data_IF_178521708860
#
_entry.id   IF_178521708860
#
_cell.length_a   1.000
_cell.length_b   1.000
_cell.length_c   1.000
_cell.angle_alpha   90.00
_cell.angle_beta   90.00
_cell.angle_gamma   90.00
#
_symmetry.space_group_name_H-M   'P 1'
#
loop_
_entity.id
_entity.type
_entity.pdbx_description
1 polymer ?
#
# COMPACT_ATOMS: atom_id res chain seq x y z
N UNK A 1 72.11 -31.54 58.23
CA UNK A 1 71.39 -30.95 57.68
C UNK A 1 71.10 -30.39 56.38
N UNK A 2 70.04 -31.16 55.91
CA UNK A 2 68.80 -30.33 56.49
C UNK A 2 67.46 -31.57 55.24
N UNK A 3 66.50 -32.09 56.24
CA UNK A 3 65.64 -33.11 55.35
C UNK A 3 65.02 -31.98 54.13
N UNK A 4 64.86 -32.46 52.72
CA UNK A 4 63.60 -32.58 52.17
C UNK A 4 63.27 -33.58 51.67
N UNK A 5 61.78 -34.05 51.96
CA UNK A 5 61.02 -35.25 51.35
C UNK A 5 59.68 -34.09 50.44
N UNK A 6 59.76 -34.56 49.03
CA UNK A 6 58.67 -34.51 48.34
C UNK A 6 58.28 -35.06 47.26
N UNK A 7 57.76 -36.66 47.14
CA UNK A 7 56.34 -36.89 46.86
C UNK A 7 56.15 -36.44 45.18
N UNK A 8 56.03 -36.92 44.49
CA UNK A 8 55.04 -37.35 43.43
C UNK A 8 53.60 -37.62 43.34
N UNK A 9 53.08 -36.27 42.54
CA UNK A 9 51.90 -36.52 42.15
C UNK A 9 51.56 -36.44 40.66
N UNK A 10 50.80 -37.54 40.24
CA UNK A 10 50.50 -37.78 39.04
C UNK A 10 49.43 -37.01 38.13
N UNK A 11 49.59 -36.64 36.67
CA UNK A 11 48.61 -35.28 36.56
C UNK A 11 47.85 -35.77 35.60
N UNK A 12 46.03 -35.74 36.71
CA UNK A 12 44.76 -35.90 36.05
C UNK A 12 44.79 -35.08 34.76
N UNK A 13 44.18 -35.58 33.73
CA UNK A 13 43.62 -34.61 32.34
C UNK A 13 42.23 -34.59 33.24
N UNK A 14 41.67 -33.11 33.31
CA UNK A 14 40.35 -32.85 32.88
C UNK A 14 39.84 -31.59 32.80
N UNK A 15 39.19 -31.91 30.84
CA UNK A 15 38.62 -31.36 30.06
C UNK A 15 37.37 -30.58 31.06
N UNK A 16 37.64 -29.05 31.07
CA UNK A 16 36.40 -28.57 31.60
C UNK A 16 35.65 -28.10 30.19
N UNK A 17 34.66 -29.05 29.32
CA UNK A 17 33.63 -28.68 28.64
C UNK A 17 32.78 -27.90 28.93
N UNK A 18 32.93 -26.53 29.01
CA UNK A 18 31.78 -25.39 29.44
C UNK A 18 30.83 -25.45 27.97
N UNK A 19 29.41 -26.24 27.95
CA UNK A 19 29.05 -26.00 27.25
C UNK A 19 27.73 -24.56 27.34
N UNK A 20 27.46 -24.03 26.52
CA UNK A 20 26.99 -23.02 26.69
C UNK A 20 25.26 -22.53 26.85
N UNK A 21 24.49 -22.94 28.06
CA UNK A 21 23.06 -22.99 28.85
C UNK A 21 22.55 -21.60 27.60
N UNK A 22 21.91 -23.09 27.32
CA UNK A 22 20.58 -22.16 25.63
C UNK A 22 19.56 -21.40 27.16
N UNK A 23 19.81 -20.36 27.34
CA UNK A 23 19.15 -19.98 28.07
C UNK A 23 17.79 -19.40 26.84
N UNK A 24 17.22 -19.73 26.30
CA UNK A 24 16.08 -19.19 25.63
C UNK A 24 15.24 -18.22 26.10
N UNK A 25 15.53 -16.93 26.12
CA UNK A 25 14.96 -15.64 26.44
C UNK A 25 13.99 -15.79 25.22
N UNK A 26 13.01 -15.97 25.59
CA UNK A 26 11.82 -15.37 24.64
C UNK A 26 11.82 -14.05 24.54
N UNK A 27 12.76 -13.16 23.51
CA UNK A 27 12.63 -11.84 23.23
C UNK A 27 11.19 -11.77 22.99
N UNK A 28 10.70 -11.12 24.01
CA UNK A 28 9.33 -10.46 23.81
C UNK A 28 9.18 -8.88 23.03
N UNK A 29 9.29 -9.33 22.15
CA UNK A 29 9.61 -7.83 21.24
C UNK A 29 8.78 -6.76 22.05
N UNK A 30 10.02 -5.91 22.38
CA UNK A 30 9.58 -4.52 23.09
C UNK A 30 9.21 -3.72 21.90
N UNK A 31 7.41 -3.77 22.15
CA UNK A 31 6.52 -2.24 21.18
C UNK A 31 7.36 -1.03 21.18
N UNK A 32 8.41 -1.41 20.57
CA UNK A 32 9.20 0.57 20.07
C UNK A 32 7.62 1.25 20.32
N UNK A 33 7.39 2.29 21.02
CA UNK A 33 6.92 3.38 21.05
C UNK A 33 6.78 4.04 19.76
N UNK A 34 5.82 4.36 19.03
CA UNK A 34 5.45 5.27 17.78
C UNK A 34 5.35 6.81 17.85
N UNK A 35 7.17 7.10 17.90
CA UNK A 35 7.66 8.49 17.97
C UNK A 35 7.56 9.68 17.56
N UNK A 36 8.21 9.27 16.30
CA UNK A 36 8.20 9.84 15.10
C UNK A 36 7.45 9.91 13.78
N UNK A 37 7.26 10.37 12.66
CA UNK A 37 6.61 10.27 11.86
C UNK A 37 7.54 9.10 10.59
N UNK A 38 8.46 8.39 11.20
CA UNK A 38 9.04 7.44 10.61
C UNK A 38 9.06 6.33 11.44
N UNK A 39 8.41 6.30 12.93
CA UNK A 39 8.24 4.77 13.67
C UNK A 39 7.00 4.16 13.14
N UNK A 40 6.56 3.31 13.20
CA UNK A 40 5.31 2.54 13.01
C UNK A 40 5.38 1.64 14.06
N UNK A 41 4.25 0.67 14.54
CA UNK A 41 3.92 -0.31 15.18
C UNK A 41 2.85 -1.42 14.49
N UNK A 42 3.15 -2.29 14.09
CA UNK A 42 2.48 -3.14 12.64
C UNK A 42 1.30 -4.00 14.05
N UNK A 43 0.14 -4.35 13.86
CA UNK A 43 -0.66 -5.35 14.59
C UNK A 43 -1.17 -5.83 14.15
N UNK A 44 -2.28 -6.96 14.67
CA UNK A 44 -3.27 -7.56 13.81
C UNK A 44 -4.20 -6.98 14.23
N UNK A 45 -6.10 -7.74 13.93
CA UNK A 45 -7.39 -6.69 14.05
C UNK A 45 -7.83 -7.22 15.52
N UNK A 46 -7.04 -7.61 16.25
CA UNK A 46 -7.51 -7.95 17.70
C UNK A 46 -6.24 -6.73 18.47
N UNK A 47 -5.60 -6.14 17.87
CA UNK A 47 -4.98 -5.20 18.32
C UNK A 47 -3.20 -5.74 18.98
N UNK A 48 -2.62 -7.57 18.42
CA UNK A 48 -1.78 -7.83 19.21
C UNK A 48 -0.59 -7.04 17.89
N UNK A 49 0.40 -6.68 18.47
CA UNK A 49 1.63 -6.51 18.04
C UNK A 49 2.34 -7.36 17.15
N UNK A 50 2.57 -7.60 16.01
CA UNK A 50 3.41 -8.15 14.59
C UNK A 50 4.35 -7.92 14.64
N UNK A 51 5.62 -9.09 14.30
CA UNK A 51 6.91 -8.61 13.60
C UNK A 51 7.11 -8.79 12.41
N UNK A 52 7.12 -8.18 11.94
CA UNK A 52 6.89 -8.02 9.95
C UNK A 52 7.85 -8.94 9.51
N UNK A 53 8.84 -9.85 10.25
CA UNK A 53 9.37 -11.06 9.44
C UNK A 53 8.70 -11.99 9.61
N UNK A 54 7.79 -11.91 10.73
CA UNK A 54 7.35 -13.36 11.33
C UNK A 54 5.44 -13.02 10.65
N UNK A 55 5.50 -12.86 9.75
CA UNK A 55 3.82 -12.22 9.04
C UNK A 55 3.25 -13.71 9.47
N UNK A 56 1.81 -13.65 9.66
CA UNK A 56 0.80 -14.62 9.88
C UNK A 56 0.24 -15.25 8.96
N UNK A 57 0.24 -16.52 9.08
CA UNK A 57 -0.42 -17.30 7.79
C UNK A 57 -1.54 -16.77 6.70
N UNK A 58 -2.35 -15.86 7.11
CA UNK A 58 -3.55 -14.53 6.55
C UNK A 58 -2.68 -13.98 5.73
N UNK A 59 -1.44 -13.26 5.73
CA UNK A 59 -1.29 -12.85 5.03
C UNK A 59 0.09 -13.22 4.15
N UNK A 60 0.47 -14.17 4.67
CA UNK A 60 1.76 -15.18 3.47
C UNK A 60 0.37 -15.99 2.53
N UNK A 61 -0.78 -16.30 3.04
CA UNK A 61 -1.81 -16.83 1.73
C UNK A 61 -2.39 -16.34 1.44
N UNK A 62 -2.54 -14.75 1.38
CA UNK A 62 -3.73 -14.07 0.68
C UNK A 62 -3.13 -13.96 -0.68
N UNK A 63 -3.89 -13.98 -1.69
CA UNK A 63 -3.62 -13.60 -2.99
C UNK A 63 -3.60 -12.31 -3.20
N UNK A 64 -4.27 -11.44 -2.64
CA UNK A 64 -3.93 -9.87 -2.67
C UNK A 64 -3.68 -9.33 -1.19
N UNK A 65 -2.55 -8.14 -0.66
CA UNK A 65 -2.99 -8.03 0.33
C UNK A 65 -2.48 -6.20 -0.47
N UNK A 66 -3.94 -5.51 0.22
CA UNK A 66 -3.91 -4.10 0.08
C UNK A 66 -3.34 -3.49 1.02
N UNK A 67 -2.41 -2.33 1.05
CA UNK A 67 -1.95 -1.56 2.10
C UNK A 67 -2.55 -0.27 1.94
N UNK A 68 -3.21 0.39 2.68
CA UNK A 68 -3.23 1.51 2.79
C UNK A 68 -2.75 2.46 3.11
N UNK A 69 -2.82 3.89 2.53
CA UNK A 69 -2.07 4.49 3.06
C UNK A 69 -2.48 6.69 3.47
N UNK A 70 -1.75 7.21 4.37
CA UNK A 70 -2.32 8.46 3.99
C UNK A 70 -0.66 8.65 3.29
N UNK A 71 -0.92 9.58 2.02
CA UNK A 71 -0.15 9.26 0.50
C UNK A 71 0.91 10.37 1.10
N UNK A 72 1.21 10.91 1.98
CA UNK A 72 2.63 11.52 2.28
C UNK A 72 3.03 11.33 4.22
N UNK A 73 2.58 10.36 4.65
CA UNK A 73 3.32 10.22 5.73
C UNK A 73 4.30 8.88 5.73
N UNK A 74 5.63 9.06 6.41
CA UNK A 74 7.04 8.87 5.71
C UNK A 74 7.00 7.59 6.32
N UNK A 75 5.92 7.23 7.69
CA UNK A 75 6.40 5.83 8.20
C UNK A 75 5.21 4.62 7.67
N UNK A 76 4.42 4.53 6.92
CA UNK A 76 3.30 4.24 6.30
C UNK A 76 4.46 3.81 4.95
N UNK A 77 4.97 4.89 4.36
CA UNK A 77 6.25 4.53 2.98
C UNK A 77 7.03 3.62 3.15
N UNK A 78 7.73 3.83 4.48
CA UNK A 78 8.53 2.88 5.00
C UNK A 78 8.25 1.46 5.44
N UNK A 79 7.12 1.16 6.53
CA UNK A 79 6.31 0.10 6.78
C UNK A 79 6.00 -0.44 4.67
N UNK A 80 5.56 -0.06 4.18
CA UNK A 80 5.23 -0.86 2.50
C UNK A 80 6.75 -1.15 2.20
N UNK A 81 7.88 -1.00 1.92
CA UNK A 81 8.90 -0.94 1.59
C UNK A 81 9.48 -2.27 2.63
N UNK A 82 9.48 -1.95 4.13
CA UNK A 82 10.05 -3.52 4.61
C UNK A 82 9.29 -4.19 4.55
N UNK A 83 7.80 -4.43 4.32
CA UNK A 83 6.80 -5.81 3.94
C UNK A 83 6.95 -6.15 2.75
N UNK A 84 6.90 -5.41 1.60
CA UNK A 84 7.78 -5.72 0.65
C UNK A 84 8.61 -6.91 0.30
N UNK A 85 10.10 -6.09 1.06
CA UNK A 85 11.08 -6.80 1.64
C UNK A 85 11.35 -7.77 2.22
N UNK A 86 10.20 -7.65 3.37
CA UNK A 86 9.90 -9.29 4.08
C UNK A 86 9.68 -10.24 3.65
N UNK A 87 8.63 -10.43 2.53
CA UNK A 87 7.94 -10.73 1.96
C UNK A 87 8.97 -11.56 0.71
N UNK A 88 9.85 -10.48 0.22
CA UNK A 88 10.73 -10.45 -1.29
C UNK A 88 11.53 -11.89 -0.66
N UNK A 89 11.95 -11.65 0.86
CA UNK A 89 12.90 -12.61 1.51
C UNK A 89 12.45 -14.18 1.40
N UNK A 90 11.10 -14.19 1.62
CA UNK A 90 10.79 -14.99 1.57
C UNK A 90 10.06 -16.07 0.74
N UNK A 91 9.94 -15.35 -0.46
CA UNK A 91 9.55 -15.76 -1.49
C UNK A 91 9.21 -15.02 -2.85
N UNK A 92 10.30 -15.16 -3.64
CA UNK A 92 10.16 -14.94 -5.32
C UNK A 92 8.36 -14.78 -6.20
N UNK A 93 7.87 -15.22 -5.29
CA UNK A 93 6.44 -15.11 -6.19
C UNK A 93 5.39 -14.05 -5.81
N UNK A 94 6.22 -12.35 -5.69
CA UNK A 94 5.48 -11.43 -5.39
C UNK A 94 5.48 -10.57 -6.66
N UNK A 95 4.39 -9.49 -6.56
CA UNK A 95 4.38 -8.09 -7.37
C UNK A 95 3.78 -7.38 -6.91
N UNK A 96 4.13 -6.25 -7.11
CA UNK A 96 3.73 -4.60 -6.72
C UNK A 96 2.75 -4.32 -7.81
N UNK A 97 2.08 -3.71 -6.83
CA UNK A 97 0.80 -3.02 -7.75
C UNK A 97 0.45 -1.87 -6.97
N UNK A 98 0.74 -0.72 -7.95
CA UNK A 98 0.61 0.93 -7.49
C UNK A 98 -0.74 1.80 -7.88
N UNK A 99 -1.79 1.86 -6.98
CA UNK A 99 -2.21 3.56 -7.30
C UNK A 99 -1.06 4.92 -8.22
N UNK A 100 -0.06 4.75 -7.83
CA UNK A 100 0.89 5.60 -8.02
C UNK A 100 0.71 5.80 -10.06
N UNK A 101 0.98 4.83 -10.44
CA UNK A 101 1.16 4.82 -11.84
C UNK A 101 -0.08 4.27 -12.26
N UNK A 102 -0.12 4.82 -13.52
CA UNK A 102 -1.51 4.52 -14.67
C UNK A 102 -1.46 3.59 -15.30
N UNK A 103 -2.28 3.18 -16.62
CA UNK A 103 -2.37 1.52 -16.67
C UNK A 103 -1.80 2.17 -18.15
N UNK A 104 -2.03 3.49 -18.98
CA UNK A 104 -1.63 4.51 -20.15
C UNK A 104 0.36 4.11 -20.27
N UNK A 105 0.93 4.17 -18.84
CA UNK A 105 2.16 4.34 -18.70
C UNK A 105 2.88 2.63 -18.28
N UNK A 106 2.39 1.77 -18.04
CA UNK A 106 2.70 0.58 -18.23
C UNK A 106 4.15 0.35 -18.76
N UNK A 107 4.28 0.33 -20.29
CA UNK A 107 5.12 0.38 -20.70
C UNK A 107 6.52 1.16 -20.54
N UNK A 108 6.27 2.29 -20.08
CA UNK A 108 7.64 3.33 -19.42
C UNK A 108 7.91 3.02 -18.36
N UNK A 109 6.96 2.45 -17.06
CA UNK A 109 7.21 1.69 -15.77
C UNK A 109 8.11 0.55 -16.26
N UNK A 110 8.04 -0.31 -17.48
CA UNK A 110 8.62 -1.75 -17.41
C UNK A 110 10.31 -1.68 -18.31
N UNK A 111 9.64 -0.33 -19.05
CA UNK A 111 11.41 0.41 -19.21
C UNK A 111 11.96 0.54 -18.27
N UNK A 112 11.86 1.61 -17.32
CA UNK A 112 12.59 1.84 -16.43
C UNK A 112 13.21 0.58 -15.40
N UNK A 113 12.50 -0.23 -15.01
CA UNK A 113 12.34 -1.43 -14.38
C UNK A 113 13.42 -2.27 -15.05
N UNK A 114 13.01 -2.36 -16.16
CA UNK A 114 14.74 -3.41 -17.06
C UNK A 114 15.80 -2.02 -17.31
N UNK A 115 16.22 -1.19 -16.69
CA UNK A 115 16.66 -0.46 -16.82
C UNK A 115 17.42 0.55 -18.39
N UNK A 116 16.50 0.31 -18.75
CA UNK A 116 16.55 1.16 -20.93
C UNK A 116 16.17 2.62 -20.33
N UNK A 117 15.75 3.04 -19.26
CA UNK A 117 15.86 4.54 -19.28
C UNK A 117 16.04 5.44 -17.60
N UNK A 118 15.82 6.64 -17.15
CA UNK A 118 16.78 6.89 -16.11
C UNK A 118 15.27 7.74 -15.70
N UNK A 119 15.36 7.46 -14.13
CA UNK A 119 14.34 7.85 -13.30
C UNK A 119 13.89 9.43 -13.88
N UNK A 120 14.62 10.14 -14.12
CA UNK A 120 14.03 11.84 -14.53
C UNK A 120 12.88 11.20 -15.70
N UNK A 121 13.40 9.99 -16.76
CA UNK A 121 12.51 9.87 -17.85
C UNK A 121 11.39 8.85 -17.16
N UNK A 122 11.24 8.25 -16.03
CA UNK A 122 10.28 7.47 -15.72
C UNK A 122 9.01 8.95 -15.00
N UNK A 123 9.76 9.55 -14.17
CA UNK A 123 8.99 10.71 -13.88
C UNK A 123 8.14 11.78 -14.63
N UNK A 124 8.67 12.20 -15.82
CA UNK A 124 8.41 12.84 -16.64
C UNK A 124 7.08 12.02 -17.82
N UNK A 125 7.58 11.16 -18.18
CA UNK A 125 6.78 9.71 -19.21
C UNK A 125 5.53 9.04 -18.55
N UNK A 126 5.61 8.42 -17.48
CA UNK A 126 5.04 7.62 -16.70
C UNK A 126 4.08 8.63 -15.62
N UNK A 127 4.27 10.07 -16.23
CA UNK A 127 3.49 10.61 -15.06
C UNK A 127 3.93 10.58 -13.28
N UNK A 128 4.68 10.33 -13.05
CA UNK A 128 4.76 10.08 -11.59
C UNK A 128 4.79 11.40 -10.71
N UNK A 129 3.97 10.69 -9.65
CA UNK A 129 3.73 11.94 -8.40
C UNK A 129 4.58 12.86 -8.53
N UNK A 130 4.25 14.13 -7.51
CA UNK A 130 5.14 14.69 -7.52
C UNK A 130 5.72 14.73 -6.44
N UNK A 131 5.43 13.98 -5.54
CA UNK A 131 6.01 13.22 -4.24
C UNK A 131 7.05 11.70 -4.59
N UNK A 132 6.76 11.80 -5.55
CA UNK A 132 7.89 10.01 -6.12
C UNK A 132 8.33 9.89 -5.49
N UNK A 133 9.93 10.89 -5.57
CA UNK A 133 11.20 10.97 -4.99
C UNK A 133 11.17 10.68 -3.79
N UNK A 134 10.05 10.97 -2.74
CA UNK A 134 10.37 10.97 -1.38
C UNK A 134 9.58 9.41 -0.63
N UNK A 135 8.71 9.70 -1.43
CA UNK A 135 7.58 8.91 -1.15
C UNK A 135 7.34 7.23 -1.45
N UNK A 136 7.67 6.99 -2.46
CA UNK A 136 7.75 6.10 -3.87
C UNK A 136 8.74 5.56 -4.40
N UNK A 137 9.57 6.12 -4.10
CA UNK A 137 10.84 5.27 -5.24
C UNK A 137 11.79 4.10 -4.57
N UNK A 138 11.21 4.41 -2.91
CA UNK A 138 12.10 2.88 -2.35
C UNK A 138 11.11 1.92 -2.72
N UNK A 139 10.39 2.14 -2.83
CA UNK A 139 9.00 0.91 -3.19
C UNK A 139 9.51 0.09 -4.83
N UNK A 140 9.56 1.54 -5.84
CA UNK A 140 10.22 1.15 -7.28
C UNK A 140 11.61 0.73 -7.33
N UNK A 141 12.85 1.05 -6.47
CA UNK A 141 14.05 1.00 -6.62
C UNK A 141 13.93 -0.30 -5.98
N UNK A 142 13.65 -0.66 -4.96
CA UNK A 142 13.41 -1.86 -4.62
C UNK A 142 12.93 -3.11 -5.64
N UNK A 143 11.83 -2.98 -5.81
CA UNK A 143 11.16 -4.05 -7.07
C UNK A 143 12.06 -4.24 -8.12
N UNK A 144 12.61 -2.87 -8.60
CA UNK A 144 13.77 -3.19 -9.43
C UNK A 144 15.37 -3.81 -9.60
N UNK A 145 15.59 -3.68 -8.33
CA UNK A 145 16.69 -4.49 -7.80
C UNK A 145 16.61 -6.32 -7.42
N UNK A 146 15.42 -6.43 -7.15
CA UNK A 146 14.99 -7.69 -7.18
C UNK A 146 14.14 -8.27 -7.90
N UNK A 147 13.63 -7.78 -9.12
CA UNK A 147 13.09 -8.53 -10.45
C UNK A 147 11.55 -8.77 -9.89
N UNK A 148 11.33 -7.39 -9.51
CA UNK A 148 9.64 -7.43 -8.95
C UNK A 148 8.89 -6.81 -10.21
N UNK A 149 8.14 -7.49 -10.48
CA UNK A 149 7.05 -6.55 -11.70
C UNK A 149 6.26 -5.77 -10.51
N UNK A 150 6.06 -4.63 -11.57
CA UNK A 150 5.02 -3.09 -10.44
C UNK A 150 3.87 -2.95 -11.87
N UNK A 151 2.89 -3.35 -11.29
CA UNK A 151 1.64 -2.67 -11.94
C UNK A 151 1.31 -1.29 -11.76
N UNK A 152 1.37 -0.78 -12.91
CA UNK A 152 0.40 0.33 -13.21
C UNK A 152 -0.81 0.45 -13.16
N UNK A 153 -1.45 0.34 -11.85
CA UNK A 153 -2.92 -0.18 -11.75
C UNK A 153 -3.78 0.74 -11.73
N UNK A 154 -3.85 2.13 -11.80
CA UNK A 154 -4.91 2.87 -11.70
C UNK A 154 -5.37 3.31 -13.11
N UNK A 155 -6.39 4.23 -13.13
CA UNK A 155 -6.86 5.13 -14.20
C UNK A 155 -6.09 6.07 -14.28
N UNK A 156 -6.10 6.88 -15.75
CA UNK A 156 -5.72 8.31 -15.87
C UNK A 156 -6.46 9.18 -15.50
N UNK A 157 -5.74 10.25 -14.90
CA UNK A 157 -6.66 11.28 -13.51
C UNK A 157 -7.42 11.85 -14.32
N UNK A 158 -6.55 12.12 -15.81
CA UNK A 158 -7.59 13.19 -16.77
C UNK A 158 -9.08 12.84 -16.89
N UNK A 159 -8.72 11.72 -17.14
CA UNK A 159 -10.29 11.09 -17.63
C UNK A 159 -11.34 10.71 -16.17
N UNK A 160 -10.53 10.72 -15.12
CA UNK A 160 -11.42 10.79 -14.05
C UNK A 160 -11.92 11.38 -13.34
N UNK A 161 -11.03 12.64 -14.04
CA UNK A 161 -11.76 14.17 -13.60
C UNK A 161 -13.21 14.46 -14.46
N UNK A 162 -12.81 14.22 -15.55
CA UNK A 162 -14.09 13.92 -16.26
C UNK A 162 -15.41 13.68 -16.30
N UNK A 163 -14.81 11.96 -15.92
CA UNK A 163 -16.12 11.53 -14.95
C UNK A 163 -16.79 11.97 -13.83
N UNK A 164 -15.77 12.65 -12.83
CA UNK A 164 -16.56 13.78 -11.93
C UNK A 164 -17.38 15.10 -12.17
N UNK A 165 -17.20 15.55 -13.39
CA UNK A 165 -17.78 16.14 -14.35
C UNK A 165 -18.91 16.12 -15.08
N UNK A 166 -18.76 15.33 -15.84
CA UNK A 166 -19.79 14.56 -16.83
C UNK A 166 -20.57 13.35 -16.62
N UNK A 167 -19.93 12.53 -15.69
CA UNK A 167 -20.74 10.98 -15.23
C UNK A 167 -19.98 10.17 -16.16
N UNK A 168 -20.76 8.72 -16.15
CA UNK A 168 -20.11 8.01 -16.55
C UNK A 168 -20.31 8.01 -17.91
N UNK A 169 -21.50 8.66 -18.65
CA UNK A 169 -21.46 8.77 -20.23
C UNK A 169 -19.97 9.66 -20.93
N UNK A 170 -19.56 10.04 -19.87
CA UNK A 170 -17.78 10.73 -20.36
C UNK A 170 -17.14 8.97 -21.16
N UNK A 171 -17.43 7.64 -20.93
CA UNK A 171 -16.56 7.15 -21.22
C UNK A 171 -17.02 6.82 -22.65
N UNK A 172 -18.31 7.19 -23.38
CA UNK A 172 -18.52 6.77 -24.77
C UNK A 172 -17.97 7.67 -25.62
N UNK A 173 -16.76 8.58 -25.36
CA UNK A 173 -16.42 9.79 -25.83
C UNK A 173 -14.79 9.40 -26.05
N UNK A 174 -14.55 8.57 -25.25
CA UNK A 174 -13.01 7.70 -25.24
C UNK A 174 -12.83 6.88 -26.50
N UNK A 175 -11.32 7.23 -27.10
CA UNK A 175 -11.62 6.15 -28.36
C UNK A 175 -11.22 4.60 -27.93
N UNK A 176 -11.03 3.63 -28.31
CA UNK A 176 -10.77 2.29 -28.42
C UNK A 176 -9.89 2.03 -27.36
N UNK A 177 -8.53 2.54 -27.66
CA UNK A 177 -7.35 2.66 -26.85
C UNK A 177 -7.77 3.08 -25.56
N UNK A 178 -8.43 4.40 -25.58
CA UNK A 178 -7.84 5.29 -23.68
C UNK A 178 -9.21 4.67 -23.07
N UNK A 179 -10.13 3.74 -23.60
CA UNK A 179 -11.17 2.79 -22.98
C UNK A 179 -10.77 1.31 -22.33
N UNK A 180 -9.40 0.71 -23.19
CA UNK A 180 -8.52 0.23 -22.13
C UNK A 180 -7.49 0.91 -20.73
N UNK A 181 -7.16 1.60 -20.53
CA UNK A 181 -7.07 2.56 -19.81
C UNK A 181 -7.60 2.74 -18.28
N UNK A 182 -8.88 2.32 -18.64
CA UNK A 182 -10.33 2.40 -17.70
C UNK A 182 -10.85 0.65 -17.61
N UNK A 183 -10.75 0.46 -16.52
CA UNK A 183 -12.01 -0.83 -15.81
C UNK A 183 -12.85 -0.89 -17.03
N UNK A 184 -13.37 -2.14 -17.35
CA UNK A 184 -14.37 -2.45 -18.01
C UNK A 184 -15.89 -2.22 -18.09
N UNK A 185 -15.72 -2.37 -16.88
CA UNK A 185 -16.70 -1.91 -15.82
C UNK A 185 -16.78 -1.17 -14.75
N UNK A 186 -17.90 -0.03 -14.37
CA UNK A 186 -17.42 0.37 -13.51
C UNK A 186 -19.34 1.00 -12.82
N UNK A 187 -18.85 -0.13 -11.36
CA UNK A 187 -20.19 -0.35 -10.86
C UNK A 187 -20.10 0.91 -9.72
N UNK A 188 -21.55 1.55 -9.53
CA UNK A 188 -21.94 2.83 -8.91
C UNK A 188 -22.81 2.49 -8.44
N UNK A 189 -23.62 1.44 -8.23
CA UNK A 189 -24.43 0.95 -7.53
C UNK A 189 -24.95 1.04 -6.11
N UNK A 190 -25.58 0.71 -5.60
CA UNK A 190 -25.90 1.16 -3.88
C UNK A 190 -24.79 -0.13 -3.10
N UNK A 191 -24.20 0.51 -2.39
CA UNK A 191 -23.46 -0.62 -1.60
C UNK A 191 -22.81 0.44 -0.29
N UNK A 192 -22.85 -0.44 1.00
CA UNK A 192 -21.95 0.39 2.07
C UNK A 192 -20.55 1.28 1.83
N UNK A 193 -19.83 0.87 0.62
CA UNK A 193 -19.03 1.76 0.18
C UNK A 193 -19.98 3.01 -0.80
N UNK A 194 -20.85 3.42 -0.92
CA UNK A 194 -21.28 4.31 -1.71
C UNK A 194 -21.91 5.60 -0.08
N UNK A 195 -22.40 4.42 0.61
CA UNK A 195 -23.12 4.60 1.88
C UNK A 195 -22.10 5.95 2.31
N UNK A 196 -20.43 5.17 2.60
CA UNK A 196 -19.62 5.56 3.56
C UNK A 196 -19.09 7.29 2.92
N UNK A 197 -19.07 6.98 1.18
CA UNK A 197 -18.61 8.25 0.68
C UNK A 197 -19.31 9.04 0.43
N UNK A 198 -20.86 9.09 0.50
CA UNK A 198 -22.00 10.22 0.86
C UNK A 198 -21.70 10.28 2.13
N UNK A 199 -21.60 10.30 3.20
CA UNK A 199 -21.75 10.65 4.29
C UNK A 199 -20.22 11.31 4.41
N UNK A 200 -19.05 11.02 4.26
CA UNK A 200 -17.98 12.03 4.13
C UNK A 200 -18.01 13.39 3.10
N UNK A 201 -19.10 13.35 2.58
CA UNK A 201 -19.71 14.79 1.57
C UNK A 201 -20.10 15.55 2.13
N UNK A 202 -19.78 16.73 2.44
CA UNK A 202 -20.55 17.80 3.21
C UNK A 202 -20.76 19.18 2.13
N UNK A 203 -20.52 18.92 1.08
CA UNK A 203 -20.59 20.11 0.25
C UNK A 203 -20.76 19.82 -1.52
N UNK A 204 -22.23 20.42 -1.81
CA UNK A 204 -22.11 19.73 -3.37
C UNK A 204 -23.77 19.85 -3.17
N UNK A 205 -24.32 19.39 -4.60
CA UNK A 205 -25.61 19.11 -4.82
C UNK A 205 -25.51 17.33 -5.02
N UNK A 206 -26.64 17.02 -4.42
CA UNK A 206 -26.80 14.81 -4.61
C UNK A 206 -26.14 14.79 -5.90
N UNK A 207 -26.70 15.11 -7.32
CA UNK A 207 -26.10 15.21 -8.26
C UNK A 207 -24.71 14.99 -8.91
N UNK A 208 -24.09 16.32 -7.87
CA UNK A 208 -22.69 16.89 -8.12
C UNK A 208 -21.92 15.31 -7.87
N UNK A 209 -22.43 15.14 -5.90
CA UNK A 209 -22.08 13.52 -5.58
C UNK A 209 -22.00 12.76 -5.63
N UNK A 210 -23.33 12.49 -6.82
CA UNK A 210 -23.12 11.10 -7.08
C UNK A 210 -21.93 11.30 -8.70
N UNK A 211 -21.78 12.17 -9.22
CA UNK A 211 -20.55 11.84 -10.21
C UNK A 211 -19.23 11.85 -9.78
N UNK A 212 -19.08 12.44 -8.34
CA UNK A 212 -17.73 12.47 -7.61
C UNK A 212 -17.76 11.26 -7.07
N UNK A 213 -18.84 10.54 -6.35
CA UNK A 213 -18.24 8.72 -6.26
C UNK A 213 -18.37 8.03 -7.81
N UNK A 214 -18.86 8.27 -8.83
CA UNK A 214 -18.46 7.35 -10.33
C UNK A 214 -16.81 7.78 -10.26
N UNK A 215 -16.28 9.18 -10.21
CA UNK A 215 -15.21 9.09 -10.15
C UNK A 215 -14.31 8.47 -9.21
N UNK A 216 -14.45 8.54 -7.74
CA UNK A 216 -13.75 7.57 -6.94
C UNK A 216 -14.26 6.04 -6.87
N UNK A 217 -15.27 5.24 -7.22
CA UNK A 217 -14.94 3.55 -7.64
C UNK A 217 -14.56 3.99 -9.53
N UNK A 218 -14.63 4.35 -9.98
CA UNK A 218 -13.43 4.27 -11.50
C UNK A 218 -11.77 4.00 -11.25
N UNK A 219 -11.36 4.62 -10.09
CA UNK A 219 -10.48 4.56 -9.35
C UNK A 219 -10.55 2.77 -9.30
N UNK A 220 -11.09 2.30 -7.90
CA UNK A 220 -11.05 1.55 -7.74
C UNK A 220 -11.54 -0.20 -8.51
N UNK A 221 -12.01 0.72 -9.54
CA UNK A 221 -12.79 -0.80 -10.83
C UNK A 221 -11.23 -1.03 -11.37
N UNK A 222 -10.84 0.33 -11.81
CA UNK A 222 -9.51 0.21 -12.66
C UNK A 222 -8.08 -0.86 -12.02
N UNK A 223 -7.67 -0.06 -10.10
CA UNK A 223 -6.99 -1.29 -9.49
C UNK A 223 -7.32 -2.49 -9.63
N UNK A 224 -8.45 -2.51 -8.92
CA UNK A 224 -9.05 -3.85 -8.82
C UNK A 224 -9.09 -4.66 -10.49
N UNK A 225 -9.34 -4.45 -11.27
CA UNK A 225 -9.23 -4.78 -12.96
C UNK A 225 -7.82 -5.60 -12.97
N UNK A 226 -7.13 -4.40 -13.27
CA UNK A 226 -5.55 -4.75 -13.26
C UNK A 226 -4.74 -5.18 -12.46
N UNK A 227 -5.19 -5.82 -11.41
CA UNK A 227 -4.58 -6.80 -10.46
C UNK A 227 -5.54 -8.19 -10.19
N UNK A 228 -6.74 -8.50 -10.92
CA UNK A 228 -7.21 -9.49 -11.59
C UNK A 228 -7.01 -10.18 -12.43
N UNK A 229 -6.68 -9.05 -13.70
CA UNK A 229 -6.15 -9.76 -15.05
C UNK A 229 -4.87 -10.51 -15.04
N UNK A 230 -3.47 -9.14 -14.31
CA UNK A 230 -2.69 -9.82 -13.48
C UNK A 230 -2.00 -10.97 -12.98
N UNK A 231 -3.33 -11.49 -11.94
CA UNK A 231 -3.35 -12.36 -11.30
C UNK A 231 -3.95 -13.83 -12.36
N UNK A 232 -4.83 -13.67 -13.11
CA UNK A 232 -5.66 -14.53 -14.16
C UNK A 232 -3.97 -15.16 -15.48
N UNK A 233 -3.15 -13.96 -15.27
CA UNK A 233 -2.06 -14.20 -16.37
C UNK A 233 -0.73 -15.16 -15.27
N UNK A 234 -1.02 -15.18 -14.07
CA UNK A 234 0.54 -15.09 -13.09
C UNK A 234 -0.24 -15.75 -11.82
N UNK A 235 -0.52 -16.53 -11.67
CA UNK A 235 -1.92 -17.63 -10.81
C UNK A 235 -1.11 -18.24 -9.54
N UNK A 236 0.65 -18.30 -9.68
CA UNK A 236 1.11 -18.28 -8.33
C UNK A 236 1.79 -16.98 -7.66
N UNK A 237 1.81 -15.96 -8.25
CA UNK A 237 2.08 -14.56 -7.34
C UNK A 237 1.18 -13.97 -6.46
N UNK A 238 1.67 -13.57 -5.78
CA UNK A 238 0.64 -12.77 -4.50
C UNK A 238 0.74 -11.07 -4.84
N UNK A 239 -0.28 -10.28 -4.99
CA UNK A 239 -0.30 -9.05 -4.96
C UNK A 239 -0.08 -8.13 -4.31
N UNK A 240 0.98 -7.27 -4.02
CA UNK A 240 0.97 -6.27 -2.55
C UNK A 240 0.41 -4.69 -3.53
N UNK A 241 -0.38 -4.81 -3.07
CA UNK A 241 -1.18 -3.09 -3.07
C UNK A 241 -0.94 -1.36 -3.03
N UNK A 242 -0.76 -0.98 -3.06
CA UNK A 242 -0.25 0.33 -2.31
C UNK A 242 -1.58 1.46 -2.46
N UNK A 243 -1.89 1.86 -2.09
CA UNK A 243 -3.12 2.57 -2.40
C UNK A 243 -3.55 3.85 -0.99
N UNK A 244 -4.03 4.84 -1.74
CA UNK A 244 -5.26 6.01 -0.29
C UNK A 244 -5.79 4.93 0.30
N UNK A 245 -5.94 4.96 1.86
CA UNK A 245 -6.61 4.03 2.70
C UNK A 245 -8.02 4.30 2.44
N UNK A 246 -9.03 5.35 1.93
CA UNK A 246 -9.73 5.15 1.98
C UNK A 246 -10.90 4.04 0.56
N UNK A 247 -9.74 3.58 -0.30
CA UNK A 247 -9.43 2.92 -1.62
C UNK A 247 -9.66 1.54 -1.05
N UNK A 248 -9.10 1.44 0.49
CA UNK A 248 -8.95 -0.06 0.58
C UNK A 248 -9.37 -0.19 2.03
N UNK A 249 -9.84 0.47 3.10
CA UNK A 249 -10.02 0.16 4.31
C UNK A 249 -11.52 -0.67 4.62
N UNK A 250 -11.62 -1.15 5.19
CA UNK A 250 -12.92 -2.41 5.81
C UNK A 250 -13.59 -3.04 4.82
N UNK A 251 -12.06 -3.38 3.75
CA UNK A 251 -13.00 -4.47 2.52
C UNK A 251 -14.36 -3.89 1.71
N UNK A 252 -14.08 -2.63 1.49
CA UNK A 252 -14.70 -1.53 0.55
C UNK A 252 -14.34 -1.23 -0.46
N UNK A 253 -14.15 -0.51 -1.68
CA UNK A 253 -13.53 -0.01 -2.72
C UNK A 253 -12.74 -1.16 -3.66
N UNK A 254 -12.08 -0.90 -3.47
CA UNK A 254 -11.09 -1.92 -4.41
C UNK A 254 -11.50 -3.62 -4.06
N UNK A 255 -11.63 -3.61 -2.79
CA UNK A 255 -11.48 -4.94 -2.34
C UNK A 255 -12.49 -5.59 -2.46
N UNK A 256 -13.92 -5.34 -2.60
CA UNK A 256 -15.12 -5.41 -3.12
C UNK A 256 -15.01 -5.84 -4.90
N UNK A 257 -14.34 -4.42 -5.50
CA UNK A 257 -14.58 -4.66 -6.84
C UNK A 257 -13.58 -6.10 -7.27
N UNK A 258 -12.18 -6.26 -6.28
CA UNK A 258 -11.50 -7.49 -6.38
C UNK A 258 -12.61 -8.93 -6.73
N UNK A 259 -13.46 -8.69 -5.47
CA UNK A 259 -14.14 -9.87 -5.05
C UNK A 259 -15.31 -10.74 -6.14
N UNK A 260 -15.70 -9.04 -6.47
CA UNK A 260 -16.65 -9.40 -7.56
C UNK A 260 -16.41 -9.77 -8.64
N UNK A 261 -15.11 -9.45 -9.31
CA UNK A 261 -14.82 -10.33 -10.67
C UNK A 261 -13.97 -11.63 -10.65
N UNK A 262 -13.86 -11.95 -9.12
CA UNK A 262 -12.47 -13.09 -8.57
C UNK A 262 -13.38 -13.36 -7.29
N UNK A 263 -14.29 -14.35 -6.89
CA UNK A 263 -15.06 -14.39 -5.50
C UNK A 263 -13.81 -15.39 -4.96
N UNK A 264 -12.87 -15.92 -5.28
CA UNK A 264 -11.64 -17.13 -5.44
C UNK A 264 -10.66 -16.50 -4.63
N UNK A 265 -10.22 -15.22 -4.69
CA UNK A 265 -9.33 -14.46 -4.02
C UNK A 265 -8.99 -13.84 -2.69
N UNK A 266 -8.45 -14.27 -2.15
CA UNK A 266 -7.82 -14.51 -0.37
C UNK A 266 -7.33 -12.89 -0.64
N UNK A 267 -8.02 -11.94 -0.16
CA UNK A 267 -7.20 -10.74 0.54
C UNK A 267 -7.42 -10.57 1.70
N UNK A 268 -6.13 -9.81 2.38
CA UNK A 268 -5.82 -8.98 3.31
C UNK A 268 -5.77 -7.34 3.24
N UNK A 269 -5.66 -6.91 4.21
CA UNK A 269 -5.78 -5.52 4.10
C UNK A 269 -5.14 -4.98 5.50
N UNK A 270 -4.32 -4.12 5.27
CA UNK A 270 -3.95 -3.20 6.43
C UNK A 270 -3.94 -2.16 6.22
N UNK A 271 -4.08 -0.95 7.01
CA UNK A 271 -5.06 -0.09 7.22
C UNK A 271 -4.36 0.80 8.23
N UNK A 272 -4.03 2.02 8.11
CA UNK A 272 -2.87 3.11 8.79
C UNK A 272 -3.85 3.23 10.06
N UNK A 273 -3.47 3.20 11.37
CA UNK A 273 -4.38 3.82 12.76
C UNK A 273 -3.88 5.09 13.49
N UNK A 274 -4.57 5.57 14.17
CA UNK A 274 -3.59 6.42 15.44
C UNK A 274 -3.33 5.81 16.50
N UNK A 275 -4.35 5.23 16.53
CA UNK A 275 -4.32 4.37 18.00
C UNK A 275 -4.45 2.55 17.82
N UNK A 276 -3.65 1.59 18.35
CA UNK A 276 -4.49 -0.02 17.91
C UNK A 276 -5.58 0.05 18.82
N UNK A 277 -6.55 -1.04 18.16
CA UNK A 277 -7.98 -1.19 18.85
C UNK A 277 -8.11 -2.90 18.73
N UNK A 278 -9.14 -3.25 19.78
CA UNK A 278 -8.66 -4.66 19.66
C UNK A 278 -10.22 -5.27 19.15
N UNK A 279 -10.88 -4.47 18.41
CA UNK A 279 -12.03 -4.82 17.60
C UNK A 279 -11.59 -4.01 16.28
N UNK A 280 -10.70 -4.36 15.17
CA UNK A 280 -10.85 -4.15 13.70
C UNK A 280 -10.89 -5.30 13.32
N UNK A 281 -11.04 -4.99 11.96
CA UNK A 281 -11.49 -6.02 10.64
C UNK A 281 -9.78 -5.91 9.70
N UNK A 282 -9.75 -5.04 10.08
CA UNK A 282 -7.96 -5.16 8.99
C UNK A 282 -6.92 -5.20 9.74
N UNK A 283 -5.79 -5.94 9.65
CA UNK A 283 -4.45 -5.53 10.15
C UNK A 283 -3.95 -4.00 10.39
N UNK A 284 -3.76 -3.75 11.52
CA UNK A 284 -3.40 -2.19 12.04
C UNK A 284 -1.95 -1.64 11.89
N UNK A 285 -1.71 -0.60 11.43
CA UNK A 285 -0.27 0.30 11.26
C UNK A 285 -0.80 1.29 12.00
N UNK A 286 -0.04 1.10 13.20
CA UNK A 286 -0.10 2.62 13.96
C UNK A 286 1.03 3.05 13.55
N UNK A 287 0.65 4.65 13.50
CA UNK A 287 1.62 5.94 12.96
C UNK A 287 1.38 7.23 13.88
N UNK A 288 1.75 8.45 14.19
CA UNK A 288 1.45 9.31 14.25
C UNK A 288 0.42 10.10 13.24
N UNK A 289 -0.57 10.79 14.14
CA UNK A 289 -1.78 11.46 13.65
C UNK A 289 -1.15 12.33 12.46
N UNK A 290 -1.26 13.22 11.16
CA UNK A 290 -1.44 13.59 10.37
C UNK A 290 -1.83 15.41 10.87
N UNK A 291 -0.61 16.31 11.34
CA UNK A 291 -0.96 17.64 11.80
C UNK A 291 -2.69 17.74 10.88
N UNK A 292 -3.11 18.81 12.03
CA UNK A 292 -4.21 19.48 11.28
C UNK A 292 -4.15 20.15 10.43
N UNK A 293 -4.74 20.13 9.22
CA UNK A 293 -4.30 21.04 7.77
C UNK A 293 -4.53 22.07 7.70
N UNK A 294 -5.42 22.89 8.58
CA UNK A 294 -5.83 23.63 9.01
C UNK A 294 -6.68 24.10 10.63
N UNK A 295 -5.95 25.19 11.41
CA UNK A 295 -6.49 25.30 12.76
C UNK A 295 -7.31 26.52 12.16
N UNK A 296 -7.28 27.12 11.43
CA UNK A 296 -8.20 28.77 11.30
C UNK A 296 -9.41 28.43 9.91
N UNK A 297 -10.63 28.67 10.58
CA UNK A 297 -11.46 28.64 9.41
C UNK A 297 -11.23 29.15 7.78
N UNK A 298 -10.73 30.26 8.52
CA UNK A 298 -10.16 31.60 7.30
C UNK A 298 -9.58 30.69 6.30
N UNK A 299 -8.50 30.30 7.03
CA UNK A 299 -7.19 29.48 6.08
C UNK A 299 -7.59 28.28 5.00
N UNK A 300 -8.74 27.33 5.83
CA UNK A 300 -9.54 26.44 4.98
C UNK A 300 -10.28 27.23 3.88
N UNK A 301 -10.86 27.86 4.12
CA UNK A 301 -11.86 28.54 3.04
C UNK A 301 -11.16 29.07 2.37
N UNK A 302 -10.04 30.24 2.43
CA UNK A 302 -8.81 30.24 1.40
C UNK A 302 -8.62 29.46 0.53
N UNK A 303 -7.51 28.42 1.50
CA UNK A 303 -7.35 26.91 0.00
C UNK A 303 -8.35 26.02 -1.11
N UNK A 304 -9.70 26.18 -0.37
CA UNK A 304 -10.83 25.92 -1.34
C UNK A 304 -10.80 26.19 -1.99
N UNK A 305 -10.99 27.55 -1.75
CA UNK A 305 -11.05 28.73 -3.19
C UNK A 305 -9.31 28.62 -4.54
N UNK A 306 -8.63 28.49 -3.89
CA UNK A 306 -7.46 27.69 -4.80
C UNK A 306 -7.57 26.40 -5.46
N UNK A 307 -8.27 25.77 -4.69
CA UNK A 307 -8.46 24.28 -4.83
C UNK A 307 -9.31 24.15 -6.15
N UNK A 308 -10.18 25.13 -6.54
CA UNK A 308 -11.79 25.10 -7.95
C UNK A 308 -10.98 25.44 -8.54
N UNK A 309 -9.71 26.28 -8.61
CA UNK A 309 -8.98 26.95 -9.72
C UNK A 309 -8.26 25.71 -10.58
N UNK A 310 -7.87 24.46 -10.15
CA UNK A 310 -6.73 23.89 -10.25
C UNK A 310 -6.60 22.83 -11.66
N UNK A 311 -8.29 22.81 -11.67
CA UNK A 311 -8.51 22.00 -13.12
C UNK A 311 -9.07 22.82 -13.80
N UNK A 312 -9.06 24.17 -13.94
CA UNK A 312 -9.92 25.12 -14.67
C UNK A 312 -9.47 24.96 -16.41
N UNK A 313 -8.41 24.44 -16.90
CA UNK A 313 -7.84 24.20 -18.14
C UNK A 313 -8.05 22.94 -18.81
N UNK A 314 -8.53 21.95 -17.93
CA UNK A 314 -9.12 20.87 -18.76
C UNK A 314 -10.28 20.25 -19.08
N UNK A 315 -10.45 20.15 -20.08
CA UNK A 315 -11.19 19.85 -21.59
C UNK A 315 -12.14 18.33 -21.11
N UNK A 316 -12.95 18.58 -21.08
CA UNK A 316 -14.00 17.01 -21.30
C UNK A 316 -14.80 17.09 -22.42
N UNK A 317 -14.66 16.83 -23.35
CA UNK A 317 -14.95 17.17 -24.67
C UNK A 317 -15.25 16.16 -25.40
#
# INVERSE_FOLDING_TARGET
>A
MQRIILIGLATLLTACASQPSKDTSQTVAQTESVSTFYDYQFASPQGKALDINALPKQLIDADVILIGEWHTHSAIHRFQTDFLKARRNATSNITLSMEQFTREHQTTLDQYLNGEIGEQILMSQAAAWPNYESDYRALVEFSKANDVDVIAANAPKPFVQCIGRKGLPYLDQLSTEQRLWIAAEVDTGDSPYKEKFMASMHHGTPEQTEKQFAAQVTWDETMAESIVDYLASNPNKQVIHVAGMFHTEGGLGTAASILRRNPDLKIAIISPVEEITSDNSDYQLEVLSPPARFVKKENRMKAYKHLSKRSASLECD
#
